data_IF_880365574228
#
_entry.id   IF_880365574228
#
_cell.length_a   1.000
_cell.length_b   1.000
_cell.length_c   1.000
_cell.angle_alpha   90.00
_cell.angle_beta   90.00
_cell.angle_gamma   90.00
#
_symmetry.space_group_name_H-M   'P 1'
#
loop_
_entity.id
_entity.type
_entity.pdbx_description
1 polymer ?
#
# COMPACT_ATOMS: atom_id res chain seq x y z
N UNK A 1 19.24 -11.05 6.07
CA UNK A 1 19.91 -10.05 5.22
C UNK A 1 20.15 -11.20 3.74
N UNK A 2 20.16 -12.76 3.80
CA UNK A 2 19.90 -13.55 2.78
C UNK A 2 19.22 -13.90 1.90
N UNK A 3 18.11 -12.92 1.48
CA UNK A 3 17.30 -12.66 0.72
C UNK A 3 17.75 -11.45 -0.15
N UNK A 4 18.38 -10.24 0.67
CA UNK A 4 18.91 -9.19 -0.17
C UNK A 4 20.14 -9.52 -1.26
N UNK A 5 20.09 -9.20 -2.32
CA UNK A 5 20.73 -8.91 -3.71
C UNK A 5 22.05 -8.20 -2.92
N UNK A 6 22.14 -7.71 -2.01
CA UNK A 6 23.29 -7.69 -1.38
C UNK A 6 23.26 -7.81 0.06
N UNK A 7 23.91 -8.88 0.42
CA UNK A 7 23.82 -9.02 1.79
C UNK A 7 24.62 -8.84 3.08
N UNK A 8 25.50 -7.80 2.28
CA UNK A 8 26.56 -7.10 3.33
C UNK A 8 25.85 -5.79 3.54
N UNK A 9 25.95 -5.43 4.66
CA UNK A 9 24.96 -4.37 5.47
C UNK A 9 26.28 -3.34 4.88
N UNK A 10 27.62 -2.99 4.62
CA UNK A 10 28.47 -2.19 4.74
C UNK A 10 28.59 -2.14 3.03
N UNK A 11 27.56 -2.69 1.89
CA UNK A 11 27.30 -2.27 0.76
C UNK A 11 26.81 -0.96 0.69
N UNK A 12 25.69 -0.65 1.25
CA UNK A 12 24.61 0.48 1.15
C UNK A 12 25.58 2.14 1.92
N UNK A 13 25.36 3.06 0.86
CA UNK A 13 26.09 4.27 1.58
C UNK A 13 25.14 4.83 3.06
N UNK A 14 23.81 4.70 2.18
CA UNK A 14 22.72 5.31 3.43
C UNK A 14 22.27 4.51 3.86
N UNK A 15 21.14 4.76 5.44
CA UNK A 15 20.23 3.72 5.74
C UNK A 15 19.25 3.80 4.74
N UNK A 16 18.49 5.07 4.14
CA UNK A 16 17.81 4.90 2.90
C UNK A 16 18.50 3.82 1.89
N UNK A 17 19.27 3.60 0.99
CA UNK A 17 19.28 2.47 0.23
C UNK A 17 19.31 0.99 0.68
N UNK A 18 19.60 1.28 2.33
CA UNK A 18 19.45 -0.07 2.65
C UNK A 18 17.82 -0.53 3.15
N UNK A 19 17.21 0.18 3.41
CA UNK A 19 15.48 0.33 3.52
C UNK A 19 15.06 0.24 2.08
N UNK A 20 15.38 0.40 1.19
CA UNK A 20 14.94 0.19 -0.11
C UNK A 20 15.74 -0.83 -0.88
N UNK A 21 16.23 -1.64 -0.64
CA UNK A 21 17.21 -2.48 -0.61
C UNK A 21 16.98 -3.40 -1.36
N UNK A 22 17.26 -4.20 -2.92
CA UNK A 22 16.85 -5.04 -4.03
C UNK A 22 16.61 -6.34 -3.25
N UNK A 23 15.97 -7.43 -3.62
CA UNK A 23 16.19 -8.74 -3.13
C UNK A 23 16.56 -9.69 -4.60
N UNK A 24 17.36 -10.82 -4.05
CA UNK A 24 17.67 -11.61 -5.21
C UNK A 24 16.78 -11.70 -6.10
N UNK A 25 17.09 -12.13 -7.50
CA UNK A 25 16.36 -12.71 -8.44
C UNK A 25 15.75 -14.13 -7.79
N UNK A 26 14.03 -14.48 -8.14
CA UNK A 26 13.65 -15.84 -8.12
C UNK A 26 13.11 -16.20 -6.49
N UNK A 27 13.59 -14.80 -5.38
CA UNK A 27 13.65 -15.89 -3.91
C UNK A 27 11.78 -14.93 -4.05
N UNK A 28 10.93 -14.58 -4.64
CA UNK A 28 9.61 -14.08 -4.56
C UNK A 28 9.08 -14.59 -5.89
N UNK A 29 8.72 -15.84 -6.04
CA UNK A 29 8.32 -16.91 -7.69
C UNK A 29 7.06 -16.12 -7.04
N UNK A 30 6.68 -15.14 -8.60
CA UNK A 30 5.13 -14.70 -8.59
C UNK A 30 4.32 -15.89 -9.82
N UNK A 31 2.91 -16.45 -9.60
CA UNK A 31 2.13 -17.14 -10.39
C UNK A 31 1.81 -16.75 -11.58
N UNK A 32 2.29 -17.44 -13.25
CA UNK A 32 1.78 -16.98 -14.04
C UNK A 32 0.35 -17.66 -14.24
N UNK A 33 -0.39 -16.90 -13.58
CA UNK A 33 -2.13 -17.15 -13.77
C UNK A 33 -2.47 -15.84 -14.20
N UNK A 34 -3.22 -15.62 -14.57
CA UNK A 34 -4.33 -14.05 -14.89
C UNK A 34 -5.15 -14.36 -14.39
N UNK A 35 -5.85 -14.97 -14.08
CA UNK A 35 -6.91 -14.99 -13.19
C UNK A 35 -6.94 -15.03 -11.85
N UNK A 36 -5.43 -14.62 -11.28
CA UNK A 36 -4.93 -14.79 -9.63
C UNK A 36 -4.20 -13.13 -9.62
N UNK A 37 -4.98 -12.55 -8.30
CA UNK A 37 -4.38 -11.45 -8.19
C UNK A 37 -3.17 -11.56 -6.92
N UNK A 38 -1.95 -11.51 -7.09
CA UNK A 38 -0.82 -11.70 -6.10
C UNK A 38 -0.62 -10.69 -5.10
N UNK A 39 0.17 -11.35 -3.80
CA UNK A 39 0.39 -9.97 -3.11
C UNK A 39 1.31 -8.98 -3.26
N UNK A 40 0.87 -7.76 -3.23
CA UNK A 40 1.93 -6.37 -3.94
C UNK A 40 3.31 -6.41 -3.01
N UNK A 41 3.22 -6.15 -1.77
CA UNK A 41 3.94 -6.80 -0.88
C UNK A 41 4.87 -7.58 0.10
N UNK A 42 6.07 -7.72 0.65
CA UNK A 42 5.84 -8.33 1.56
C UNK A 42 5.44 -7.65 2.85
N UNK A 43 4.39 -8.35 3.27
CA UNK A 43 3.93 -7.75 4.34
C UNK A 43 2.81 -8.64 5.21
N UNK A 44 2.57 -8.23 6.48
CA UNK A 44 1.80 -8.73 7.45
C UNK A 44 -0.34 -8.30 6.77
N UNK A 45 -1.10 -9.39 6.58
CA UNK A 45 -2.65 -8.82 6.36
C UNK A 45 -3.02 -8.24 7.63
N UNK A 46 -3.30 -6.75 7.99
CA UNK A 46 -3.93 -6.24 8.91
C UNK A 46 -5.20 -6.01 8.55
N UNK A 47 -6.44 -6.43 8.06
CA UNK A 47 -7.62 -6.20 7.74
C UNK A 47 -7.83 -6.06 6.03
N UNK A 48 -9.05 -7.05 5.87
CA UNK A 48 -9.57 -7.45 4.25
C UNK A 48 -10.74 -7.43 4.56
N UNK A 49 -11.66 -7.38 3.77
CA UNK A 49 -12.74 -7.91 3.08
C UNK A 49 -14.10 -6.88 2.22
N UNK A 50 -15.21 -6.94 2.12
CA UNK A 50 -15.85 -6.14 1.68
C UNK A 50 -15.61 -4.69 1.77
N UNK A 51 -16.27 -3.98 0.97
CA UNK A 51 -16.10 -2.14 1.14
C UNK A 51 -17.80 -2.28 1.53
N UNK A 52 -18.46 -1.90 2.60
CA UNK A 52 -19.46 -1.70 3.05
C UNK A 52 -20.20 -0.38 2.87
N UNK A 53 -21.38 0.12 2.31
CA UNK A 53 -21.51 1.19 2.08
C UNK A 53 -20.26 2.58 2.69
N UNK A 54 -19.84 2.18 1.61
CA UNK A 54 -18.35 3.15 1.31
C UNK A 54 -17.43 2.82 2.81
N UNK A 55 -17.19 1.93 3.47
CA UNK A 55 -16.72 2.03 5.03
C UNK A 55 -15.45 0.56 4.44
N UNK A 56 -14.27 1.02 5.10
CA UNK A 56 -13.38 -0.09 5.48
C UNK A 56 -12.76 -0.18 6.40
N UNK A 57 -13.00 -1.30 6.82
CA UNK A 57 -12.21 -2.06 8.28
C UNK A 57 -11.13 -1.50 8.47
N UNK A 58 -10.87 -0.80 9.36
CA UNK A 58 -9.42 -0.52 10.00
C UNK A 58 -9.14 -1.27 11.23
N UNK A 59 -9.66 -1.62 12.29
CA UNK A 59 -9.82 -2.49 13.34
C UNK A 59 -11.09 -3.12 13.87
N UNK A 60 -10.99 -3.54 15.24
CA UNK A 60 -12.45 -3.92 15.73
C UNK A 60 -13.25 -2.60 16.34
N UNK A 61 -14.06 -2.81 15.85
CA UNK A 61 -15.04 -1.52 16.08
C UNK A 61 -14.61 0.06 15.11
N UNK A 62 -13.46 -0.07 14.80
CA UNK A 62 -13.22 1.26 13.90
C UNK A 62 -13.14 0.75 12.12
N UNK A 63 -14.13 1.73 11.19
CA UNK A 63 -14.12 1.64 10.29
C UNK A 63 -13.52 3.54 9.64
N UNK A 64 -13.57 3.27 8.58
CA UNK A 64 -12.87 4.49 7.98
C UNK A 64 -13.77 4.84 6.35
N UNK A 65 -13.97 5.98 5.83
CA UNK A 65 -14.17 6.21 4.19
C UNK A 65 -13.58 5.65 3.08
N UNK A 66 -13.90 4.86 2.41
CA UNK A 66 -13.13 4.84 1.39
C UNK A 66 -13.01 6.22 0.18
N UNK A 67 -14.24 7.20 0.36
CA UNK A 67 -14.09 8.34 -0.01
C UNK A 67 -12.80 9.51 0.27
N UNK A 68 -12.96 9.35 1.72
CA UNK A 68 -11.73 10.06 2.47
C UNK A 68 -10.32 9.48 2.44
N UNK A 69 -10.65 7.83 2.36
CA UNK A 69 -8.75 7.48 1.53
C UNK A 69 -8.33 7.42 0.20
N UNK A 70 -9.52 8.00 -0.49
CA UNK A 70 -9.35 7.91 -1.88
C UNK A 70 -9.49 9.24 -2.31
N UNK A 71 -9.13 10.27 -1.97
CA UNK A 71 -9.11 11.63 -1.62
C UNK A 71 -10.26 12.73 -2.32
N UNK A 72 -11.55 12.04 -1.76
CA UNK A 72 -12.49 12.77 -1.61
C UNK A 72 -13.73 12.80 -2.65
N UNK A 73 -13.14 12.89 -3.86
CA UNK A 73 -13.66 12.58 -5.43
C UNK A 73 -15.21 11.23 -5.14
N UNK A 74 -16.35 11.77 -5.65
CA UNK A 74 -17.49 11.18 -5.62
C UNK A 74 -17.34 9.62 -6.33
N UNK A 75 -17.31 10.51 -7.42
CA UNK A 75 -17.21 9.73 -9.05
C UNK A 75 -16.24 8.01 -8.92
N UNK A 76 -15.18 8.88 -8.32
CA UNK A 76 -14.11 7.83 -8.73
C UNK A 76 -14.47 6.83 -7.34
N UNK A 77 -14.84 7.20 -6.31
CA UNK A 77 -15.18 6.22 -4.85
C UNK A 77 -16.75 5.20 -5.46
N UNK A 78 -17.59 6.16 -5.83
CA UNK A 78 -18.24 5.33 -6.68
C UNK A 78 -18.11 3.92 -7.28
N UNK A 79 -17.14 3.96 -8.13
CA UNK A 79 -16.15 2.75 -8.78
C UNK A 79 -15.80 1.50 -7.86
N UNK A 80 -15.57 2.01 -6.37
CA UNK A 80 -15.72 0.40 -5.83
C UNK A 80 -16.12 0.51 -4.45
N UNK A 81 -17.81 0.41 -4.71
CA UNK A 81 -18.50 1.16 -3.87
C UNK A 81 -19.06 -0.40 -2.98
N UNK A 82 -19.49 -1.35 -4.12
CA UNK A 82 -19.40 -2.81 -3.86
C UNK A 82 -17.98 -3.72 -3.62
N UNK A 83 -16.74 -2.94 -3.81
CA UNK A 83 -16.08 -3.88 -3.96
C UNK A 83 -15.16 -4.53 -2.54
N UNK A 84 -14.19 -4.99 -2.84
CA UNK A 84 -12.99 -5.50 -1.52
C UNK A 84 -11.91 -4.85 -1.00
N UNK A 85 -11.78 -4.53 0.01
CA UNK A 85 -10.07 -4.07 -0.01
C UNK A 85 -9.60 -4.66 0.48
N UNK A 86 -7.67 -5.01 0.82
CA UNK A 86 -6.89 -5.39 1.91
C UNK A 86 -5.83 -4.33 2.67
N UNK A 87 -5.99 -4.36 3.47
CA UNK A 87 -4.59 -3.51 4.21
C UNK A 87 -3.58 -4.38 4.67
N UNK A 88 -2.28 -3.91 3.79
CA UNK A 88 -1.39 -3.93 3.97
C UNK A 88 -0.40 -3.96 5.08
N UNK A 89 0.35 -4.28 5.90
CA UNK A 89 1.02 -3.73 7.06
C UNK A 89 2.86 -4.02 6.74
N UNK A 90 3.77 -3.31 6.09
CA UNK A 90 4.75 -3.99 5.86
C UNK A 90 5.52 -3.47 7.31
N UNK A 91 6.40 -4.05 7.88
CA UNK A 91 7.46 -3.71 9.43
C UNK A 91 8.59 -3.28 9.07
N UNK A 92 9.37 -2.48 10.00
CA UNK A 92 10.25 -1.85 9.22
C UNK A 92 11.33 -2.90 8.90
N UNK A 93 11.40 -4.27 9.29
CA UNK A 93 12.45 -5.83 8.49
C UNK A 93 12.15 -6.28 7.38
N UNK A 94 10.97 -5.67 6.86
CA UNK A 94 9.97 -6.20 5.28
C UNK A 94 11.04 -5.14 4.15
N UNK A 95 10.78 -5.56 3.00
CA UNK A 95 11.10 -4.61 2.37
C UNK A 95 10.02 -4.24 1.51
N UNK A 96 10.61 -2.81 1.31
CA UNK A 96 9.80 -1.82 0.95
C UNK A 96 9.96 -1.13 -0.07
N UNK A 97 9.52 -2.39 -0.98
CA UNK A 97 9.57 -1.91 -2.07
C UNK A 97 7.89 -2.23 -2.31
N UNK A 98 7.05 -2.03 -3.15
CA UNK A 98 5.59 -2.29 -3.40
C UNK A 98 5.41 -2.50 -5.14
N UNK A 99 4.79 -3.80 -5.47
CA UNK A 99 4.59 -4.02 -6.62
C UNK A 99 3.20 -4.75 -6.87
N UNK A 100 3.29 -4.20 -8.50
CA UNK A 100 1.40 -4.77 -9.01
C UNK A 100 1.30 -5.61 -8.59
N UNK A 101 -0.19 -5.97 -8.28
CA UNK A 101 -0.76 -7.63 -7.34
C UNK A 101 -1.03 -8.03 -9.12
N UNK A 102 -1.33 -7.18 -10.23
CA UNK A 102 -2.08 -7.71 -11.24
C UNK A 102 -1.39 -6.55 -12.64
N UNK A 103 -1.35 -7.09 -14.04
CA UNK A 103 -1.13 -6.52 -15.31
C UNK A 103 -2.00 -4.77 -14.96
N UNK A 104 -1.86 -4.07 -15.55
CA UNK A 104 -2.71 -2.59 -15.32
C UNK A 104 -2.17 -1.48 -15.88
N UNK A 105 -2.89 -0.57 -16.54
CA UNK A 105 -3.01 0.53 -17.28
C UNK A 105 -3.11 1.84 -15.76
N UNK A 106 -2.19 2.28 -15.66
CA UNK A 106 -2.09 3.83 -14.67
C UNK A 106 -3.04 4.75 -15.42
N UNK A 107 -4.37 4.63 -14.98
CA UNK A 107 -5.41 5.91 -14.80
C UNK A 107 -4.98 7.64 -14.50
N UNK A 108 -4.80 7.23 -12.96
CA UNK A 108 -4.81 8.43 -12.46
C UNK A 108 -4.07 8.07 -10.75
N UNK A 109 -3.29 9.00 -10.58
CA UNK A 109 -2.25 9.50 -9.21
C UNK A 109 -2.74 10.71 -8.65
N UNK A 110 -3.18 10.54 -7.42
CA UNK A 110 -3.61 11.07 -6.83
C UNK A 110 -2.42 11.63 -4.84
N UNK A 111 -2.04 12.60 -4.86
CA UNK A 111 -1.16 12.91 -4.01
C UNK A 111 -2.12 13.66 -2.84
N UNK A 112 -2.46 12.97 -1.83
CA UNK A 112 -3.16 13.78 -0.60
C UNK A 112 -2.29 13.89 0.80
N UNK A 113 -2.03 15.11 0.83
CA UNK A 113 -1.20 15.71 2.00
C UNK A 113 -2.27 15.45 3.43
N UNK A 114 -1.12 15.07 4.60
CA UNK A 114 -2.02 14.82 5.59
C UNK A 114 -1.01 14.75 6.76
N UNK A 115 -1.05 14.05 7.93
CA UNK A 115 -0.53 13.58 9.27
C UNK A 115 0.72 13.04 9.05
N UNK A 116 1.47 12.71 9.64
CA UNK A 116 2.56 11.53 10.16
C UNK A 116 2.92 10.63 10.68
N UNK A 117 1.21 9.84 11.58
CA UNK A 117 1.42 9.29 12.30
C UNK A 117 1.66 7.84 12.10
N UNK A 118 2.48 7.40 13.25
CA UNK A 118 3.00 5.90 12.99
C UNK A 118 1.87 4.72 13.03
N UNK A 119 2.12 4.29 11.79
CA UNK A 119 1.10 2.59 11.47
C UNK A 119 2.13 1.14 12.53
N UNK A 120 0.93 1.04 13.33
CA UNK A 120 1.39 -0.30 13.91
C UNK A 120 0.03 -0.88 14.53
N UNK A 121 -0.07 -2.08 14.77
CA UNK A 121 -1.18 -2.56 15.44
C UNK A 121 -1.92 -1.91 16.01
N UNK A 122 -1.21 -1.40 17.49
CA UNK A 122 -1.47 0.04 18.51
C UNK A 122 -2.13 0.98 18.17
N UNK A 123 -1.61 1.36 17.29
CA UNK A 123 -2.34 3.01 16.50
C UNK A 123 -3.63 3.15 15.69
N UNK A 124 -3.13 1.62 14.73
CA UNK A 124 -4.40 1.22 13.71
C UNK A 124 -5.81 0.55 14.82
N UNK A 125 -5.53 0.78 16.02
CA UNK A 125 -6.76 0.01 16.98
C UNK A 125 -7.23 1.35 17.86
N UNK A 126 -6.23 2.25 17.78
CA UNK A 126 -6.94 3.51 18.96
C UNK A 126 -6.87 4.75 18.13
N UNK A 127 -6.49 4.63 16.73
CA UNK A 127 -6.75 6.41 15.38
C UNK A 127 -7.22 6.09 15.15
N UNK A 128 -8.27 7.25 15.35
CA UNK A 128 -9.88 7.29 14.29
C UNK A 128 -8.82 7.91 12.84
N UNK A 129 -10.07 7.02 11.82
CA UNK A 129 -9.38 7.09 10.38
C UNK A 129 -8.06 7.86 10.37
N UNK A 130 -6.97 6.54 10.81
CA UNK A 130 -5.78 6.44 10.66
C UNK A 130 -5.00 6.57 9.47
N UNK A 131 -5.31 6.00 8.19
CA UNK A 131 -5.15 6.23 6.99
C UNK A 131 -5.65 6.97 6.42
N UNK A 132 -6.79 7.37 6.38
CA UNK A 132 -7.17 8.24 5.52
C UNK A 132 -6.87 9.75 5.97
N UNK A 133 -6.65 10.12 7.00
CA UNK A 133 -5.72 11.18 8.06
C UNK A 133 -4.22 11.50 7.66
N UNK A 134 -3.80 10.22 7.31
CA UNK A 134 -1.99 9.65 7.16
C UNK A 134 -1.77 10.45 5.78
N UNK A 135 -0.33 10.87 5.14
CA UNK A 135 -0.10 11.68 3.84
C UNK A 135 -0.07 10.28 3.31
N UNK A 136 -0.81 10.13 2.08
CA UNK A 136 -0.56 9.32 0.88
C UNK A 136 -0.61 9.41 -0.41
N UNK A 137 -0.38 8.67 -1.45
CA UNK A 137 -0.53 8.29 -2.60
C UNK A 137 -1.60 7.26 -2.77
N UNK A 138 -2.70 7.68 -3.66
CA UNK A 138 -3.65 6.98 -4.35
C UNK A 138 -2.76 6.83 -5.84
N UNK A 139 -3.00 5.55 -6.41
CA UNK A 139 -2.78 5.29 -7.62
C UNK A 139 -3.45 4.28 -8.40
N UNK A 140 -5.07 4.81 -9.19
CA UNK A 140 -5.62 4.08 -9.83
C UNK A 140 -5.28 3.26 -11.15
N UNK A 141 -5.94 2.26 -11.59
CA UNK A 141 -5.44 1.15 -12.71
C UNK A 141 -6.87 0.34 -13.34
N UNK A 142 -6.90 0.84 -14.23
CA UNK A 142 -7.76 -0.07 -14.80
C UNK A 142 -6.71 -1.12 -15.05
N UNK A 143 -7.69 -2.70 -14.93
CA UNK A 143 -7.24 -4.27 -14.61
C UNK A 143 -8.16 -4.58 -15.52
N UNK A 144 -7.92 -6.24 -15.92
CA UNK A 144 -8.96 -7.10 -16.41
C UNK A 144 -10.05 -7.48 -14.78
N UNK A 145 -9.67 -7.08 -13.77
CA UNK A 145 -10.56 -7.28 -13.05
C UNK A 145 -11.58 -6.32 -12.23
N UNK A 146 -11.23 -5.10 -13.58
CA UNK A 146 -12.01 -3.97 -13.13
C UNK A 146 -11.38 -2.90 -12.82
N UNK A 147 -11.37 -1.56 -12.03
CA UNK A 147 -11.10 -1.11 -11.60
C UNK A 147 -9.91 -1.01 -10.02
N UNK A 148 -9.38 -0.71 -10.26
CA UNK A 148 -7.80 -1.71 -9.08
C UNK A 148 -7.52 0.29 -8.22
N UNK A 149 -7.16 -0.07 -7.46
CA UNK A 149 -6.60 1.41 -6.30
C UNK A 149 -5.68 0.81 -5.57
N UNK A 150 -4.38 1.40 -5.86
CA UNK A 150 -3.25 0.85 -4.44
C UNK A 150 -3.03 1.73 -3.93
N UNK A 151 -2.98 2.18 -2.20
CA UNK A 151 -2.98 3.18 -1.73
C UNK A 151 -1.71 3.43 -1.48
N UNK A 152 -0.74 4.15 -0.96
CA UNK A 152 0.86 3.92 -0.14
C UNK A 152 0.48 5.08 0.68
N UNK A 153 0.62 4.28 2.06
CA UNK A 153 0.12 5.17 3.08
C UNK A 153 1.49 5.74 3.99
N UNK A 154 2.17 7.22 3.68
CA UNK A 154 3.11 7.55 5.01
C UNK A 154 2.82 7.15 6.90
N UNK A 155 3.94 7.18 7.14
CA UNK A 155 3.95 6.88 8.55
C UNK A 155 5.00 7.65 8.76
N UNK A 156 5.18 8.09 10.39
CA UNK A 156 6.40 8.51 10.99
C UNK A 156 7.55 8.09 10.93
N UNK A 157 8.42 8.55 10.25
CA UNK A 157 9.92 8.02 9.89
C UNK A 157 9.93 7.01 8.71
N UNK A 158 8.49 6.83 7.84
CA UNK A 158 8.64 6.40 6.75
C UNK A 158 7.56 7.24 5.71
N UNK A 159 7.91 8.40 5.56
CA UNK A 159 7.05 9.76 4.79
C UNK A 159 6.92 9.59 3.51
N UNK A 160 8.41 9.35 2.62
CA UNK A 160 8.63 9.71 1.41
C UNK A 160 8.62 8.38 0.84
N UNK A 161 7.54 8.75 -0.68
CA UNK A 161 6.85 7.98 -1.13
C UNK A 161 7.50 7.97 -2.88
N UNK A 162 7.88 6.98 -3.57
CA UNK A 162 8.76 7.25 -4.60
C UNK A 162 8.13 6.15 -5.59
N UNK A 163 7.36 6.47 -6.67
CA UNK A 163 6.64 5.70 -7.96
C UNK A 163 7.92 5.90 -9.12
N UNK A 164 7.73 4.21 -9.42
CA UNK A 164 8.82 4.13 -10.53
C UNK A 164 8.43 4.93 -12.20
N UNK A 165 7.32 5.61 -12.00
CA UNK A 165 7.32 6.75 -13.22
C UNK A 165 7.33 8.29 -12.81
N UNK A 166 7.38 8.56 -10.90
CA UNK A 166 7.57 10.11 -10.60
C UNK A 166 7.73 10.03 -9.31
N UNK A 167 8.90 11.02 -8.52
CA UNK A 167 9.48 11.07 -7.54
C UNK A 167 8.29 12.14 -6.71
N UNK A 168 7.81 11.75 -5.71
CA UNK A 168 6.79 12.87 -5.01
C UNK A 168 7.33 13.13 -3.45
#
# INVERSE_FOLDING_TARGET
MDEALHSDPAHFKTFNDFFVRELKAGVRPVVEDESVIVHPADACVSQFGPIESDRLIQAKKHDYSARELLGGDLDLTEEFSEGHFATLYLSPSDYHRVHMPCDGTLRQMIYVPGDLFSVNPLTAENVENLFARNERVVCIFDTEFGPMAQVLVGATIVGSIELIWRAL
#
